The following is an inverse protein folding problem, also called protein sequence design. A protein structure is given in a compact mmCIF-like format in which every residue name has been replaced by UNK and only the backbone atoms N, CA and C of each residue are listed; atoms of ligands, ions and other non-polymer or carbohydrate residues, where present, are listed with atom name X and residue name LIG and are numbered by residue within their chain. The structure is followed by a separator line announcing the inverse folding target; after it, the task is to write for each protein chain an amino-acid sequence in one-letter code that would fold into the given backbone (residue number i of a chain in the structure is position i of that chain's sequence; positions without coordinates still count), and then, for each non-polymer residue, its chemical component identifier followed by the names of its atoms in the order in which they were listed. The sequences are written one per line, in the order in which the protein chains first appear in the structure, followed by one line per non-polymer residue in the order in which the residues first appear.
data_IF_735098830459
#
_entry.id   IF_735098830459
#
_cell.length_a   1.000
_cell.length_b   1.000
_cell.length_c   1.000
_cell.angle_alpha   90.00
_cell.angle_beta   90.00
_cell.angle_gamma   90.00
#
_symmetry.space_group_name_H-M   'P 1'
#
loop_
_entity.id
_entity.type
_entity.pdbx_description
1 polymer ?
#
# COMPACT_ATOMS: atom_id res chain seq x y z
N UNK A 1 11.06 0.49 -6.91
CA UNK A 1 10.14 1.14 -5.69
C UNK A 1 9.52 0.14 -4.90
N UNK A 2 9.93 0.05 -3.66
CA UNK A 2 8.84 -0.64 -2.76
C UNK A 2 7.38 -0.56 -3.02
N UNK A 3 6.47 -1.43 -2.82
CA UNK A 3 5.21 -1.01 -2.86
C UNK A 3 5.05 -0.31 -1.67
N UNK A 4 5.24 0.74 -1.56
CA UNK A 4 4.59 1.74 -0.27
C UNK A 4 3.75 2.74 -0.50
N UNK A 5 2.83 3.11 0.31
CA UNK A 5 2.29 4.05 0.45
C UNK A 5 2.95 5.44 0.57
N UNK A 6 2.54 6.46 0.07
CA UNK A 6 3.59 7.42 0.26
C UNK A 6 2.66 8.12 1.22
N UNK A 7 1.88 8.51 1.29
CA UNK A 7 0.76 9.09 2.27
C UNK A 7 1.31 8.11 4.28
N UNK A 8 0.19 7.06 4.12
CA UNK A 8 0.24 6.24 5.23
C UNK A 8 1.38 5.13 5.61
N UNK A 9 2.39 4.87 5.07
CA UNK A 9 3.66 4.63 4.42
C UNK A 9 3.40 2.91 5.17
N UNK A 10 2.20 2.70 4.46
CA UNK A 10 1.64 1.20 4.49
C UNK A 10 2.44 0.03 3.48
N UNK A 11 3.10 -0.74 4.06
CA UNK A 11 3.94 -2.13 3.21
C UNK A 11 3.65 -3.05 3.66
N UNK A 12 3.69 -4.17 2.90
CA UNK A 12 3.49 -5.35 2.67
C UNK A 12 4.18 -5.93 4.18
N UNK A 13 2.98 -6.81 4.41
CA UNK A 13 3.68 -7.20 6.10
C UNK A 13 4.19 -8.68 5.77
N UNK A 14 5.12 -9.26 6.60
CA UNK A 14 5.37 -10.80 6.47
C UNK A 14 4.72 -11.82 7.39
N UNK A 15 4.44 -12.68 7.56
CA UNK A 15 4.22 -13.49 8.72
C UNK A 15 4.19 -15.40 7.79
N UNK A 16 3.11 -15.67 9.04
CA UNK A 16 3.23 -17.48 8.75
C UNK A 16 1.11 -17.73 8.13
N UNK A 17 1.22 -18.37 7.21
CA UNK A 17 0.08 -19.01 6.94
C UNK A 17 0.06 -20.72 7.76
N UNK A 18 -1.21 -20.78 8.44
CA UNK A 18 -1.46 -21.83 9.54
C UNK A 18 -2.38 -22.65 8.39
N UNK A 19 -1.92 -23.80 8.76
CA UNK A 19 -2.73 -25.02 8.03
C UNK A 19 -3.92 -25.53 9.40
N UNK A 20 -4.93 -26.13 9.05
CA UNK A 20 -5.90 -26.68 10.13
C UNK A 20 -4.58 -27.42 11.53
N UNK A 21 -3.52 -28.67 10.54
CA UNK A 21 -2.54 -29.04 11.36
C UNK A 21 -1.55 -28.02 12.10
N UNK A 22 -1.83 -26.81 12.22
CA UNK A 22 -0.58 -26.05 12.12
C UNK A 22 0.36 -25.66 11.50
N UNK A 23 0.58 -26.24 10.47
CA UNK A 23 2.12 -26.25 9.72
C UNK A 23 2.31 -24.73 8.94
N UNK A 24 3.46 -24.23 9.53
CA UNK A 24 3.55 -22.88 9.04
C UNK A 24 4.35 -22.88 7.87
N UNK A 25 3.75 -22.03 6.75
CA UNK A 25 4.29 -21.73 5.76
C UNK A 25 4.54 -19.91 5.86
N UNK A 26 5.56 -19.61 5.16
CA UNK A 26 5.91 -18.38 4.94
C UNK A 26 4.90 -17.34 4.08
N UNK A 27 4.22 -16.87 4.23
CA UNK A 27 3.63 -15.47 3.57
C UNK A 27 3.75 -14.48 3.79
N UNK A 28 3.75 -13.12 2.51
CA UNK A 28 3.53 -11.82 2.69
C UNK A 28 2.25 -11.69 2.49
N UNK A 29 1.79 -10.56 2.91
CA UNK A 29 0.48 -9.67 3.06
C UNK A 29 0.77 -8.41 2.26
N UNK A 30 0.86 -8.22 0.89
CA UNK A 30 0.47 -7.21 0.24
C UNK A 30 -0.40 -5.86 0.55
N UNK A 31 -0.02 -4.52 0.74
CA UNK A 31 -1.09 -3.67 1.23
C UNK A 31 -1.18 -3.38 -0.81
N UNK A 32 -2.90 -3.18 -0.53
CA UNK A 32 -3.47 -2.74 -1.59
C UNK A 32 -2.97 -1.25 -2.04
N UNK A 33 -1.87 -0.92 -2.49
CA UNK A 33 -1.71 0.17 -3.29
C UNK A 33 -1.63 0.76 -4.51
N UNK A 34 -2.57 1.86 -5.43
CA UNK A 34 -2.19 2.00 -6.53
C UNK A 34 -1.43 2.97 -7.06
N UNK A 35 -1.59 2.24 -8.20
CA UNK A 35 -0.42 4.09 -8.81
C UNK A 35 -1.35 4.78 -9.40
N UNK A 36 -1.39 6.15 -8.75
CA UNK A 36 -1.58 7.40 -9.11
C UNK A 36 -0.73 8.98 -9.67
N UNK A 37 -1.52 9.73 -9.95
CA UNK A 37 -1.26 10.78 -9.94
C UNK A 37 -1.59 11.72 -9.07
N UNK A 38 -0.78 12.08 -8.49
CA UNK A 38 -0.81 13.03 -7.05
C UNK A 38 -0.42 14.16 -7.06
N UNK A 39 -0.84 15.92 -6.51
CA UNK A 39 -0.03 16.82 -6.43
C UNK A 39 1.05 16.85 -4.93
N UNK A 40 2.32 16.59 -4.93
CA UNK A 40 3.15 16.45 -3.86
C UNK A 40 3.67 17.99 -3.94
N UNK A 41 3.35 19.12 -3.31
CA UNK A 41 4.25 20.32 -2.74
C UNK A 41 4.34 21.30 -4.20
N UNK A 42 2.60 20.93 -4.80
CA UNK A 42 2.44 21.76 -6.04
C UNK A 42 3.00 21.48 -7.62
N UNK A 43 3.32 19.96 -7.48
CA UNK A 43 4.11 19.29 -8.85
C UNK A 43 3.21 17.65 -8.86
N UNK A 44 3.01 17.62 -10.01
CA UNK A 44 2.08 16.39 -10.26
C UNK A 44 3.19 15.45 -10.41
N UNK A 45 3.11 14.32 -9.57
CA UNK A 45 4.05 13.12 -9.60
C UNK A 45 3.27 11.74 -9.59
N UNK A 46 3.72 10.53 -10.01
CA UNK A 46 3.20 9.34 -10.24
C UNK A 46 3.63 8.69 -8.94
N UNK A 47 2.86 8.40 -7.90
CA UNK A 47 3.47 7.55 -6.95
C UNK A 47 2.52 6.55 -6.52
N UNK A 48 3.00 5.14 -5.83
CA UNK A 48 2.24 4.59 -4.61
C UNK A 48 1.11 5.35 -3.62
N UNK A 49 -0.32 4.81 -3.62
CA UNK A 49 -1.45 5.79 -2.38
C UNK A 49 -1.50 4.10 -2.33
N UNK A 50 -2.31 3.84 -1.34
CA UNK A 50 -2.94 2.74 -0.10
C UNK A 50 -4.58 3.59 -1.11
N UNK A 51 -4.96 2.39 -1.37
CA UNK A 51 -6.74 2.47 -1.45
C UNK A 51 -7.42 3.28 -0.06
N UNK A 52 -7.09 3.14 0.53
CA UNK A 52 -7.49 3.64 1.86
C UNK A 52 -7.47 5.29 1.99
N UNK A 53 -6.04 5.73 1.35
CA UNK A 53 -5.70 6.93 1.45
C UNK A 53 -6.48 7.90 0.62
N UNK A 54 -6.88 7.36 -0.83
CA UNK A 54 -7.64 7.78 -1.64
C UNK A 54 -9.30 7.80 -1.30
N UNK A 55 -9.64 6.58 -0.20
CA UNK A 55 -11.32 6.19 -0.14
C UNK A 55 -11.36 7.72 0.58
N UNK A 56 -10.09 8.15 1.73
CA UNK A 56 -10.16 8.59 2.75
C UNK A 56 -9.95 10.57 2.16
N UNK A 57 -10.30 10.72 1.01
CA UNK A 57 -10.26 12.14 -0.01
C UNK A 57 -8.45 12.91 0.47
N UNK A 58 -7.72 12.36 1.73
CA UNK A 58 -6.69 13.08 2.01
C UNK A 58 -6.19 13.08 0.69
N UNK A 59 -6.07 12.78 -0.80
CA UNK A 59 -5.33 12.70 -1.72
C UNK A 59 -5.96 13.19 -3.18
N UNK A 60 -5.61 15.08 -3.57
CA UNK A 60 -6.06 15.15 -4.95
C UNK A 60 -5.75 14.50 -6.28
N UNK A 61 -6.07 13.60 -7.19
CA UNK A 61 -5.75 13.03 -7.58
C UNK A 61 -5.71 14.39 -9.07
N UNK A 62 -4.92 14.02 -10.06
CA UNK A 62 -4.64 15.41 -11.19
C UNK A 62 -4.33 14.33 -12.23
#
# INVERSE_FOLDING_TARGET
MARKCVITGRKARSGNSRSHAMNASKRTWGANVQKVRILVNGKPKKVYVSARALKSGKVERV
#
